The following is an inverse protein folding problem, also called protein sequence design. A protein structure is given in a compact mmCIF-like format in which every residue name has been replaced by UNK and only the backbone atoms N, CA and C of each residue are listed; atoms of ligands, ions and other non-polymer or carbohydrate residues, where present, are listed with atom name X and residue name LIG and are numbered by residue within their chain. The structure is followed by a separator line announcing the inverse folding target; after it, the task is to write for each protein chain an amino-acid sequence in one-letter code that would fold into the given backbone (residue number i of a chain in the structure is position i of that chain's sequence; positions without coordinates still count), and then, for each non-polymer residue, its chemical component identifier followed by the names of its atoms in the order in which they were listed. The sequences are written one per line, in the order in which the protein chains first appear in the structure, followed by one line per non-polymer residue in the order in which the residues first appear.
data_IF_475614891055
#
_entry.id   IF_475614891055
#
_cell.length_a   1.000
_cell.length_b   1.000
_cell.length_c   1.000
_cell.angle_alpha   90.00
_cell.angle_beta   90.00
_cell.angle_gamma   90.00
#
_symmetry.space_group_name_H-M   'P 1'
#
loop_
_entity.id
_entity.type
_entity.pdbx_description
1 polymer ?
#
# COMPACT_ATOMS: atom_id res chain seq x y z
N UNK A 1 -9.91 -10.24 2.91
CA UNK A 1 -8.26 -9.85 2.45
C UNK A 1 -7.44 -11.36 2.78
N UNK A 2 -6.91 -11.94 2.21
CA UNK A 2 -6.44 -13.36 2.70
C UNK A 2 -4.34 -12.83 2.79
N UNK A 3 -3.92 -12.77 3.90
CA UNK A 3 -2.71 -12.29 3.93
C UNK A 3 -1.64 -13.48 4.10
N UNK A 4 -1.21 -14.13 3.09
CA UNK A 4 -0.15 -15.07 3.39
C UNK A 4 0.97 -14.64 4.35
N UNK A 5 1.31 -15.39 5.34
CA UNK A 5 2.47 -15.74 6.06
C UNK A 5 3.15 -16.20 5.76
N UNK A 6 4.30 -15.58 5.85
CA UNK A 6 5.82 -16.30 5.83
C UNK A 6 6.48 -17.23 6.92
N UNK A 7 6.32 -16.58 7.83
CA UNK A 7 7.41 -16.39 9.22
C UNK A 7 6.18 -15.78 10.31
N UNK A 8 5.64 -16.32 10.63
CA UNK A 8 5.00 -15.80 12.17
C UNK A 8 3.67 -16.79 12.63
N UNK A 9 2.78 -15.66 13.50
CA UNK A 9 1.47 -16.91 13.36
C UNK A 9 0.41 -17.32 12.25
N UNK A 10 -0.32 -18.06 12.36
CA UNK A 10 -1.01 -18.38 11.62
C UNK A 10 -2.28 -18.23 12.20
N UNK A 11 -2.73 -17.43 13.24
CA UNK A 11 -3.69 -17.12 13.63
C UNK A 11 -4.56 -15.78 12.91
N UNK A 12 -5.51 -15.60 11.93
CA UNK A 12 -5.99 -15.00 11.70
C UNK A 12 -7.75 -14.29 12.02
N UNK A 13 -8.06 -12.94 11.63
CA UNK A 13 -9.10 -12.40 12.43
C UNK A 13 -10.81 -13.30 11.72
N UNK A 14 -11.33 -13.21 12.47
CA UNK A 14 -12.56 -14.28 11.63
C UNK A 14 -14.58 -12.97 12.09
N UNK A 15 -15.36 -13.57 11.66
CA UNK A 15 -16.50 -12.41 11.76
C UNK A 15 -17.02 -12.02 12.97
N UNK A 16 -16.29 -12.99 14.18
CA UNK A 16 -16.65 -12.36 15.15
C UNK A 16 -15.81 -12.05 16.16
N UNK A 17 -16.36 -10.11 16.32
CA UNK A 17 -15.31 -9.69 16.95
C UNK A 17 -14.76 -9.64 18.38
N UNK A 18 -16.22 -10.45 19.00
CA UNK A 18 -15.51 -10.94 20.20
C UNK A 18 -14.47 -11.60 20.65
N UNK A 19 -13.93 -12.49 19.81
CA UNK A 19 -13.48 -13.61 19.60
C UNK A 19 -11.85 -12.98 19.46
N UNK A 20 -12.06 -12.21 18.04
CA UNK A 20 -10.95 -11.34 17.50
C UNK A 20 -10.01 -10.54 18.49
N UNK A 21 -11.32 -9.69 19.66
CA UNK A 21 -10.57 -8.79 20.59
C UNK A 21 -9.79 -9.76 21.52
N UNK A 22 -10.35 -11.40 21.74
CA UNK A 22 -9.38 -12.44 22.62
C UNK A 22 -8.22 -12.34 21.95
N UNK A 23 -8.15 -12.28 20.74
CA UNK A 23 -6.78 -12.73 20.31
C UNK A 23 -5.85 -11.59 20.15
N UNK A 24 -6.70 -10.53 20.15
CA UNK A 24 -5.98 -9.09 20.14
C UNK A 24 -5.33 -9.47 21.97
N UNK A 25 -6.12 -9.36 22.85
CA UNK A 25 -5.72 -9.41 24.39
C UNK A 25 -4.48 -10.59 24.59
N UNK A 26 -4.70 -11.95 23.57
CA UNK A 26 -3.63 -12.83 24.02
C UNK A 26 -2.04 -12.43 23.51
N UNK A 27 -1.86 -11.05 22.76
CA UNK A 27 -0.92 -10.69 22.91
C UNK A 27 -0.03 -9.44 23.17
N UNK A 28 -1.63 -8.51 23.65
CA UNK A 28 -1.70 -7.69 24.70
C UNK A 28 -2.22 -7.96 26.20
N UNK A 29 -1.27 -8.62 27.00
CA UNK A 29 -2.13 -8.89 28.33
C UNK A 29 -1.83 -7.75 29.28
N UNK A 30 -2.38 -6.45 28.95
CA UNK A 30 -2.80 -5.31 29.91
C UNK A 30 -3.83 -5.20 29.91
N UNK A 31 -3.88 -4.40 32.13
CA UNK A 31 -5.22 -3.71 31.72
C UNK A 31 -5.31 -1.81 31.35
N UNK A 32 -4.30 -1.86 30.73
CA UNK A 32 -4.02 -0.54 29.72
C UNK A 32 -5.19 -0.56 28.52
N UNK A 33 -5.14 -1.86 27.94
CA UNK A 33 -5.68 -2.16 26.83
C UNK A 33 -7.34 -1.51 26.95
N UNK A 34 -7.92 -0.49 26.96
CA UNK A 34 -9.06 -0.07 26.72
C UNK A 34 -9.60 -0.44 25.46
N UNK A 35 -11.00 -0.79 25.53
CA UNK A 35 -12.13 -0.99 24.76
C UNK A 35 -13.58 -0.19 24.55
N UNK A 36 -13.34 0.32 23.34
CA UNK A 36 -14.67 0.94 23.48
C UNK A 36 -15.53 0.59 22.68
N UNK A 37 -16.70 0.49 23.00
CA UNK A 37 -18.04 -0.25 21.95
C UNK A 37 -18.85 0.82 21.70
N UNK A 38 -19.34 0.54 20.05
CA UNK A 38 -20.00 1.98 19.32
C UNK A 38 -21.16 1.03 19.01
N UNK A 39 -22.03 1.47 18.18
CA UNK A 39 -23.07 1.14 17.22
C UNK A 39 -23.39 1.49 16.23
N UNK A 40 -23.25 1.45 15.15
CA UNK A 40 -23.55 2.35 13.92
C UNK A 40 -24.73 1.65 12.80
N UNK A 41 -25.41 2.97 12.26
CA UNK A 41 -26.30 1.87 11.34
C UNK A 41 -28.08 1.91 12.20
N UNK A 42 -28.65 2.87 11.31
CA UNK A 42 -30.05 2.96 11.16
C UNK A 42 -30.76 1.80 11.54
N UNK A 43 -30.67 1.42 10.27
CA UNK A 43 -31.70 -0.10 10.16
C UNK A 43 -31.17 -1.64 10.18
N UNK A 44 -29.86 -1.59 10.15
CA UNK A 44 -29.12 -2.98 10.17
C UNK A 44 -27.94 -2.15 11.72
N UNK A 45 -28.47 -2.44 12.24
CA UNK A 45 -27.29 -1.85 13.80
C UNK A 45 -25.90 -2.99 13.68
N UNK A 46 -24.76 -2.59 13.61
CA UNK A 46 -23.56 -3.18 13.80
C UNK A 46 -22.82 -2.73 14.51
N UNK A 47 -21.73 -3.26 15.48
CA UNK A 47 -21.23 -3.25 16.86
C UNK A 47 -19.96 -3.33 15.97
N UNK A 48 -19.15 -2.33 16.28
CA UNK A 48 -17.95 -1.36 16.27
C UNK A 48 -17.18 -1.09 18.00
N UNK A 49 -16.29 -1.95 17.60
CA UNK A 49 -15.10 -1.94 18.42
C UNK A 49 -13.53 -0.70 18.55
N UNK A 50 -13.64 0.13 19.20
CA UNK A 50 -12.52 0.72 19.46
C UNK A 50 -11.57 -0.26 20.09
N UNK A 51 -9.88 -0.13 19.94
CA UNK A 51 -8.82 -1.06 20.84
C UNK A 51 -7.85 0.26 20.65
N UNK A 52 -6.90 0.44 22.00
CA UNK A 52 -6.01 0.99 22.17
C UNK A 52 -5.90 1.04 23.32
N UNK A 53 -4.53 1.19 23.84
CA UNK A 53 -3.50 1.65 24.77
C UNK A 53 -3.70 2.64 25.33
N UNK A 54 -4.51 2.86 26.86
CA UNK A 54 -4.86 3.94 26.98
C UNK A 54 -3.70 4.84 27.25
N UNK A 55 -2.50 4.34 27.73
CA UNK A 55 -1.64 5.13 28.51
C UNK A 55 -0.32 5.38 27.30
N UNK A 56 -0.61 4.60 26.16
CA UNK A 56 0.49 5.33 25.29
C UNK A 56 -0.97 5.74 24.01
N UNK A 57 -1.59 5.53 23.94
CA UNK A 57 -2.51 6.17 22.49
C UNK A 57 -2.63 8.11 22.60
N UNK A 58 -3.15 8.52 21.49
CA UNK A 58 -3.41 9.69 22.05
C UNK A 58 -4.79 9.99 21.79
N UNK A 59 -5.14 10.41 22.75
CA UNK A 59 -6.80 10.96 23.72
C UNK A 59 -7.70 11.78 22.50
N UNK A 60 -6.86 12.70 21.83
CA UNK A 60 -6.98 13.70 20.23
C UNK A 60 -7.83 12.40 19.19
N UNK A 61 -6.85 11.87 19.31
CA UNK A 61 -6.87 10.80 17.96
C UNK A 61 -7.84 9.74 18.13
N UNK A 62 -8.14 9.30 19.23
CA UNK A 62 -9.31 8.50 19.67
C UNK A 62 -10.32 9.07 19.52
N UNK A 63 -10.88 10.25 20.00
CA UNK A 63 -12.35 11.10 20.03
C UNK A 63 -12.25 11.36 18.94
N UNK A 64 -11.35 11.73 17.64
CA UNK A 64 -12.03 12.35 16.61
C UNK A 64 -12.01 10.89 15.59
N UNK A 65 -11.49 9.77 15.98
CA UNK A 65 -12.10 8.03 15.12
C UNK A 65 -13.23 8.15 15.65
N UNK A 66 -13.27 8.00 17.06
CA UNK A 66 -14.86 7.88 18.08
C UNK A 66 -16.03 8.67 16.90
N UNK A 67 -15.63 10.19 17.19
CA UNK A 67 -16.61 11.11 16.75
C UNK A 67 -16.92 11.03 15.32
N UNK A 68 -15.79 10.85 14.46
CA UNK A 68 -16.55 10.15 12.80
C UNK A 68 -17.32 8.85 12.93
N UNK A 69 -16.86 7.98 13.38
CA UNK A 69 -17.55 7.00 13.89
C UNK A 69 -19.51 7.08 13.85
N UNK A 70 -19.37 7.95 14.60
CA UNK A 70 -20.54 8.46 14.83
C UNK A 70 -21.35 8.98 14.43
N UNK A 71 -20.86 10.15 13.45
CA UNK A 71 -21.16 10.79 12.63
C UNK A 71 -21.86 10.43 11.65
N UNK A 72 -21.23 8.72 11.39
CA UNK A 72 -22.08 8.06 10.34
C UNK A 72 -23.74 8.00 9.91
N UNK A 73 -24.61 8.57 9.04
CA UNK A 73 -25.88 7.95 9.11
C UNK A 73 -26.38 7.85 7.85
N UNK A 74 -26.19 5.99 8.19
CA UNK A 74 -26.07 5.20 6.68
C UNK A 74 -27.37 4.24 7.53
N UNK A 75 -28.41 3.42 6.92
CA UNK A 75 -29.45 2.57 6.85
C UNK A 75 -28.37 1.35 7.83
N UNK A 76 -27.04 0.84 7.14
CA UNK A 76 -26.07 -0.10 7.84
C UNK A 76 -25.40 0.13 7.02
N UNK A 77 -23.99 -0.62 7.66
CA UNK A 77 -22.52 -0.28 7.48
C UNK A 77 -22.38 -2.13 7.52
N UNK A 78 -21.92 -2.72 6.33
CA UNK A 78 -21.90 -4.06 6.46
C UNK A 78 -20.13 -4.25 6.30
N UNK A 79 -19.46 -4.12 6.04
CA UNK A 79 -17.84 -4.51 6.68
C UNK A 79 -17.25 -3.55 6.84
N UNK A 80 -15.85 -3.33 7.37
CA UNK A 80 -14.69 -3.01 7.91
C UNK A 80 -14.38 -1.70 7.26
N UNK A 81 -14.13 -2.43 5.84
CA UNK A 81 -13.47 -1.61 3.94
C UNK A 81 -14.71 -0.49 4.12
N UNK A 82 -16.23 -0.75 4.02
CA UNK A 82 -16.89 0.45 3.84
C UNK A 82 -16.73 1.96 4.96
N UNK A 83 -16.42 0.62 6.52
CA UNK A 83 -16.25 1.44 7.51
C UNK A 83 -15.14 2.45 6.83
N UNK A 84 -13.92 1.91 6.87
CA UNK A 84 -13.07 2.68 6.89
C UNK A 84 -13.20 3.72 5.18
N UNK A 85 -14.33 3.66 4.10
CA UNK A 85 -14.09 4.68 3.28
C UNK A 85 -15.35 5.79 4.13
N UNK A 86 -15.93 5.35 4.91
CA UNK A 86 -16.80 6.62 5.23
C UNK A 86 -15.88 7.26 6.82
N UNK A 87 -15.47 6.71 7.11
CA UNK A 87 -13.96 7.57 8.05
C UNK A 87 -12.82 8.42 7.61
N UNK A 88 -12.43 7.94 6.61
CA UNK A 88 -11.33 9.32 5.51
C UNK A 88 -11.15 10.45 5.55
N UNK A 89 -10.43 11.08 5.83
CA UNK A 89 -10.12 12.44 5.82
C UNK A 89 -10.48 13.23 4.61
N UNK A 90 -10.24 12.23 3.58
CA UNK A 90 -10.26 12.71 1.89
C UNK A 90 -10.21 12.00 0.77
N UNK A 91 -11.87 12.52 0.73
CA UNK A 91 -12.05 11.30 -0.57
C UNK A 91 -11.42 10.99 -1.75
N UNK A 92 -10.68 12.33 -2.05
CA UNK A 92 -10.31 12.25 -3.48
C UNK A 92 -9.02 12.42 -3.87
N UNK A 93 -8.45 11.52 -2.74
CA UNK A 93 -6.90 10.25 -2.41
C UNK A 93 -7.15 9.44 -2.82
N UNK A 94 -6.02 8.85 -3.93
CA UNK A 94 -6.00 7.26 -3.79
C UNK A 94 -5.39 6.58 -3.30
N UNK A 95 -4.86 7.33 -2.12
CA UNK A 95 -3.57 6.64 -1.18
C UNK A 95 -4.64 6.28 -0.29
N UNK A 96 -4.44 4.92 0.44
CA UNK A 96 -4.93 4.07 1.77
C UNK A 96 -4.50 5.51 3.21
N UNK A 97 -5.42 5.97 3.66
CA UNK A 97 -5.27 6.48 4.81
C UNK A 97 -5.47 5.47 6.17
N UNK A 98 -5.95 4.19 6.38
CA UNK A 98 -6.48 3.44 7.32
C UNK A 98 -5.81 2.07 6.45
N UNK A 99 -4.96 1.22 7.59
CA UNK A 99 -4.28 0.25 6.99
C UNK A 99 -5.25 -1.46 7.73
N UNK A 100 -5.69 -2.28 6.54
CA UNK A 100 -6.74 -2.68 7.01
C UNK A 100 -5.90 -4.54 7.04
N UNK A 101 -6.27 -5.07 7.64
CA UNK A 101 -5.32 -6.50 7.98
C UNK A 101 -6.16 -7.39 8.78
N UNK A 102 -6.65 -8.31 8.36
CA UNK A 102 -7.09 -9.64 9.28
C UNK A 102 -6.08 -10.42 10.39
N UNK A 103 -4.82 -10.32 10.35
CA UNK A 103 -3.73 -10.79 11.33
C UNK A 103 -3.34 -10.04 12.21
N UNK A 104 -4.01 -10.66 13.33
CA UNK A 104 -4.14 -10.07 15.04
C UNK A 104 -2.55 -9.47 15.23
N UNK A 105 -1.30 -10.57 14.96
CA UNK A 105 0.08 -9.64 15.42
C UNK A 105 0.14 -8.47 14.71
N UNK A 106 -0.10 -8.53 13.63
CA UNK A 106 -0.15 -6.98 13.12
C UNK A 106 -0.52 -5.66 13.32
N UNK A 107 -2.22 -6.13 13.72
CA UNK A 107 -2.78 -5.14 14.51
C UNK A 107 -2.10 -4.96 15.54
N UNK A 108 -1.89 -6.11 17.02
CA UNK A 108 -1.29 -5.66 18.47
C UNK A 108 -0.16 -4.80 17.99
N UNK A 109 0.81 -4.89 17.13
CA UNK A 109 1.90 -4.42 17.34
C UNK A 109 1.72 -2.77 16.64
N UNK A 110 0.56 -2.23 16.11
CA UNK A 110 0.44 -1.41 15.97
C UNK A 110 -0.08 -0.59 16.92
N UNK A 111 -1.14 -1.47 17.58
CA UNK A 111 -1.48 -0.78 19.25
C UNK A 111 -0.66 -0.42 20.20
N UNK A 112 0.47 -1.15 19.93
CA UNK A 112 1.68 -1.30 20.95
C UNK A 112 2.47 0.26 20.41
N UNK A 113 2.61 0.69 19.68
CA UNK A 113 3.10 2.13 18.88
C UNK A 113 2.27 2.78 18.92
N UNK A 114 1.29 2.76 19.56
CA UNK A 114 0.17 3.73 20.34
C UNK A 114 -0.76 3.87 19.22
N UNK A 115 -1.07 3.34 17.95
CA UNK A 115 -2.42 3.61 17.07
C UNK A 115 -3.67 3.11 17.50
N UNK A 116 -4.85 3.06 16.35
CA UNK A 116 -5.91 2.74 17.21
C UNK A 116 -6.57 1.65 16.82
N UNK A 117 -7.05 0.63 16.97
CA UNK A 117 -7.40 -0.66 16.04
C UNK A 117 -8.67 -0.50 16.37
N UNK A 118 -9.23 -0.67 14.86
CA UNK A 118 -11.30 -0.19 15.04
C UNK A 118 -11.73 -2.26 14.36
N UNK A 119 -12.15 -3.07 15.08
CA UNK A 119 -13.21 -3.82 14.92
C UNK A 119 -14.43 -3.62 14.81
N UNK A 120 -15.10 -4.48 13.90
CA UNK A 120 -16.60 -4.44 13.27
C UNK A 120 -16.64 -6.27 13.19
N UNK A 121 -17.98 -6.09 13.88
CA UNK A 121 -18.35 -7.15 14.43
C UNK A 121 -18.99 -7.92 12.78
N UNK A 122 -19.41 -9.09 12.46
CA UNK A 122 -19.46 -9.48 10.72
C UNK A 122 -18.41 -9.20 9.94
N UNK A 123 -17.13 -8.84 10.64
CA UNK A 123 -16.35 -8.63 9.31
C UNK A 123 -15.08 -9.54 10.02
N UNK A 124 -13.91 -10.26 8.74
CA UNK A 124 -13.06 -10.58 9.33
C UNK A 124 -11.75 -10.02 9.26
N UNK A 125 -11.57 -8.73 9.62
CA UNK A 125 -10.65 -7.73 9.41
C UNK A 125 -11.01 -6.54 10.20
N UNK A 126 -9.60 -6.18 10.81
CA UNK A 126 -9.43 -4.80 11.56
C UNK A 126 -8.48 -3.76 10.19
N UNK A 127 -8.92 -2.71 11.47
CA UNK A 127 -8.56 -1.01 10.88
C UNK A 127 -7.53 -0.49 12.05
N UNK A 128 -5.88 -0.13 11.40
CA UNK A 128 -5.68 0.63 12.24
C UNK A 128 -5.49 2.07 11.46
N UNK A 129 -5.74 2.83 12.34
CA UNK A 129 -5.48 4.65 12.43
C UNK A 129 -4.93 4.86 13.51
N UNK A 130 -4.02 6.06 13.07
CA UNK A 130 -3.28 6.73 12.12
C UNK A 130 -3.04 5.85 10.97
N UNK A 131 -2.93 6.32 9.80
CA UNK A 131 -1.22 5.10 9.00
C UNK A 131 -0.60 6.66 7.86
N UNK A 132 0.59 6.39 8.20
CA UNK A 132 1.18 7.30 6.64
C UNK A 132 1.93 6.17 5.99
N UNK A 133 2.10 6.70 4.74
CA UNK A 133 2.44 6.11 3.96
C UNK A 133 4.10 5.02 3.80
N UNK A 134 4.91 5.06 4.70
CA UNK A 134 5.87 4.26 5.27
C UNK A 134 5.10 3.26 5.75
N UNK A 135 4.29 3.14 6.79
CA UNK A 135 3.56 2.13 7.27
C UNK A 135 2.75 1.00 6.25
N UNK A 136 2.90 1.66 5.58
CA UNK A 136 2.55 0.29 4.23
C UNK A 136 3.51 -0.54 3.62
N UNK A 137 4.57 0.09 3.80
CA UNK A 137 5.75 -0.52 3.16
C UNK A 137 6.43 -1.34 4.72
N UNK A 138 5.81 -1.71 5.90
CA UNK A 138 6.19 -2.31 6.91
C UNK A 138 4.92 -3.76 7.02
N UNK A 139 6.06 -4.54 7.08
CA UNK A 139 4.90 -5.68 7.20
C UNK A 139 5.43 -6.77 8.63
N UNK A 140 4.66 -7.60 9.70
CA UNK A 140 4.97 -7.93 10.24
C UNK A 140 6.13 -8.93 10.38
N UNK A 141 6.49 -9.48 9.28
CA UNK A 141 6.66 -10.46 8.63
C UNK A 141 8.48 -9.93 8.17
N UNK A 142 8.55 -8.80 8.45
CA UNK A 142 9.95 -7.90 8.73
C UNK A 142 10.93 -8.18 9.91
N UNK A 143 9.70 -7.90 10.89
CA UNK A 143 9.98 -8.46 12.30
C UNK A 143 11.00 -9.72 12.52
N UNK A 144 10.25 -11.10 11.84
CA UNK A 144 10.79 -12.58 12.31
C UNK A 144 12.24 -12.88 11.45
N UNK A 145 12.45 -12.07 10.82
CA UNK A 145 13.87 -11.91 10.09
C UNK A 145 14.96 -11.40 10.32
N UNK A 146 16.70 -11.63 10.50
CA UNK A 146 17.69 -10.91 10.25
C UNK A 146 17.49 -9.54 9.95
N UNK A 147 17.83 -8.68 10.78
CA UNK A 147 17.77 -7.13 10.11
C UNK A 147 18.22 -6.55 8.86
N UNK A 148 19.35 -6.95 8.53
CA UNK A 148 20.22 -6.90 7.55
C UNK A 148 19.22 -7.27 5.84
N UNK A 149 18.24 -8.56 6.25
CA UNK A 149 17.82 -9.39 5.31
C UNK A 149 16.49 -8.22 5.23
N UNK A 150 15.83 -8.02 6.46
CA UNK A 150 14.98 -6.86 6.23
C UNK A 150 14.92 -5.83 5.91
N UNK A 151 15.70 -5.16 6.12
CA UNK A 151 16.25 -3.98 5.08
C UNK A 151 16.46 -3.68 3.91
N UNK A 152 16.95 -5.14 3.35
CA UNK A 152 17.13 -5.30 1.64
C UNK A 152 15.82 -5.13 1.18
N UNK A 153 14.89 -5.83 1.92
CA UNK A 153 13.78 -6.72 1.51
C UNK A 153 12.52 -4.77 1.25
N UNK A 154 12.80 -3.90 2.25
CA UNK A 154 12.04 -3.04 2.45
C UNK A 154 12.83 -1.80 1.39
N UNK A 155 13.96 -2.22 1.49
CA UNK A 155 14.59 -1.09 0.25
C UNK A 155 14.17 -1.57 -1.19
N UNK A 156 14.26 -2.94 -1.40
CA UNK A 156 13.32 -3.51 -2.46
C UNK A 156 11.81 -3.14 -2.72
N UNK A 157 11.28 -3.16 -1.73
CA UNK A 157 10.10 -2.31 -1.71
C UNK A 157 9.55 -0.55 -2.39
N UNK A 158 10.03 -0.04 -1.63
CA UNK A 158 10.70 1.42 -2.28
C UNK A 158 11.10 1.48 -3.76
N UNK A 159 12.53 0.45 -4.29
CA UNK A 159 12.36 0.62 -5.32
C UNK A 159 11.43 0.67 -6.64
N UNK A 160 10.76 -1.05 -5.75
CA UNK A 160 9.80 -1.10 -6.73
C UNK A 160 8.27 -0.56 -6.49
N UNK A 161 7.98 0.30 -5.60
CA UNK A 161 7.29 1.22 -5.60
C UNK A 161 8.10 2.35 -6.96
N UNK A 162 8.46 2.61 -6.70
CA UNK A 162 9.52 4.24 -7.58
C UNK A 162 9.15 3.60 -9.49
N UNK A 163 9.57 2.15 -9.18
CA UNK A 163 9.65 1.45 -10.46
C UNK A 163 8.39 1.47 -10.78
N UNK A 164 7.43 0.59 -10.53
CA UNK A 164 5.99 0.84 -10.74
C UNK A 164 5.16 1.94 -11.15
N UNK A 165 5.62 3.16 -10.60
CA UNK A 165 4.97 4.29 -10.67
C UNK A 165 5.45 4.61 -12.24
N UNK A 166 6.93 4.87 -12.15
CA UNK A 166 7.80 5.58 -13.47
C UNK A 166 8.66 5.09 -14.61
N UNK A 167 8.50 4.07 -14.44
CA UNK A 167 9.51 3.16 -15.52
C UNK A 167 8.46 3.26 -16.99
N UNK A 168 7.11 3.04 -16.67
CA UNK A 168 6.58 2.91 -17.95
C UNK A 168 6.73 4.71 -18.53
N UNK A 169 5.99 5.25 -18.06
CA UNK A 169 6.06 7.15 -17.86
C UNK A 169 7.91 7.15 -18.54
N UNK A 170 9.19 7.03 -17.93
CA UNK A 170 10.34 7.40 -18.38
C UNK A 170 10.69 6.31 -19.87
N UNK A 171 10.27 5.29 -20.51
CA UNK A 171 10.60 4.77 -21.56
C UNK A 171 9.78 5.79 -22.16
N UNK A 172 8.71 5.72 -22.46
CA UNK A 172 7.41 6.76 -23.27
C UNK A 172 8.48 8.23 -23.17
N UNK A 173 8.79 8.55 -22.10
CA UNK A 173 9.47 10.07 -22.38
C UNK A 173 11.33 10.13 -23.18
N UNK A 174 11.67 8.85 -23.13
CA UNK A 174 13.13 8.58 -23.22
C UNK A 174 12.77 8.95 -25.36
N UNK A 175 11.92 7.71 -25.20
CA UNK A 175 11.80 7.34 -26.86
C UNK A 175 11.41 8.02 -27.93
N UNK A 176 10.16 9.02 -27.20
CA UNK A 176 9.77 10.15 -27.98
C UNK A 176 10.08 11.50 -28.09
N UNK A 177 11.11 11.69 -26.53
CA UNK A 177 11.36 12.93 -26.71
C UNK A 177 13.07 13.12 -26.39
N UNK A 178 13.77 12.16 -25.82
CA UNK A 178 15.10 12.28 -25.13
C UNK A 178 15.98 10.87 -26.74
N UNK A 179 15.80 10.71 -27.35
CA UNK A 179 16.27 9.87 -28.27
C UNK A 179 17.86 9.47 -27.86
N UNK A 180 18.56 10.74 -28.45
CA UNK A 180 19.94 11.08 -28.03
C UNK A 180 20.27 10.46 -27.22
N UNK A 181 19.78 10.25 -25.65
CA UNK A 181 20.47 9.41 -24.35
C UNK A 181 20.22 8.62 -24.38
N UNK A 182 20.16 7.37 -25.30
CA UNK A 182 19.92 5.81 -25.96
C UNK A 182 21.29 6.01 -26.23
N UNK A 183 22.70 4.77 -26.13
CA UNK A 183 23.58 4.16 -26.94
C UNK A 183 22.81 3.98 -27.82
N UNK A 184 24.00 4.28 -29.10
CA UNK A 184 23.67 3.84 -30.25
C UNK A 184 23.28 2.36 -30.45
N UNK A 185 23.88 1.49 -29.99
CA UNK A 185 23.28 -0.14 -30.53
C UNK A 185 21.97 -0.56 -29.67
N UNK A 186 21.56 0.44 -28.79
CA UNK A 186 20.38 0.08 -28.14
C UNK A 186 19.24 0.63 -28.54
N UNK A 187 19.73 2.06 -29.00
CA UNK A 187 18.81 2.81 -29.89
C UNK A 187 18.15 2.01 -31.33
N UNK A 188 19.16 1.47 -32.21
CA UNK A 188 19.38 0.93 -32.88
C UNK A 188 18.20 -0.65 -32.84
N UNK A 189 18.47 -1.13 -31.90
CA UNK A 189 17.70 -2.41 -31.44
C UNK A 189 16.57 -1.97 -31.01
N UNK A 190 15.67 -0.91 -30.35
CA UNK A 190 14.37 -0.44 -29.97
C UNK A 190 13.98 -0.35 -31.48
N UNK A 191 15.01 0.81 -32.19
CA UNK A 191 14.04 1.28 -33.31
C UNK A 191 13.51 0.12 -34.22
N UNK A 192 14.50 -0.90 -34.53
CA UNK A 192 14.21 -2.22 -35.29
C UNK A 192 13.01 -2.86 -34.95
N UNK A 193 12.94 -2.62 -33.05
CA UNK A 193 11.84 -3.32 -33.28
C UNK A 193 10.57 -2.85 -33.25
N UNK A 194 10.53 -1.22 -33.09
CA UNK A 194 9.35 -0.23 -33.54
C UNK A 194 9.05 -0.74 -34.91
N UNK A 195 10.16 -0.35 -36.19
CA UNK A 195 9.69 -0.39 -37.50
C UNK A 195 8.12 -1.26 -37.75
N UNK A 196 7.86 -2.50 -37.32
CA UNK A 196 6.98 -3.18 -37.82
C UNK A 196 5.68 -2.65 -36.40
N UNK A 197 5.57 -1.55 -35.56
CA UNK A 197 4.74 -1.47 -34.88
C UNK A 197 3.95 -0.25 -34.94
N UNK A 198 3.02 -0.13 -35.35
CA UNK A 198 1.52 1.15 -36.00
C UNK A 198 1.39 2.20 -34.90
N UNK A 199 2.08 1.52 -33.65
CA UNK A 199 1.62 2.36 -32.50
C UNK A 199 2.23 3.32 -32.03
N UNK A 200 1.88 4.47 -31.12
CA UNK A 200 2.64 5.23 -30.39
C UNK A 200 3.16 4.99 -28.77
N UNK A 201 4.74 4.92 -28.60
CA UNK A 201 4.98 4.40 -27.24
C UNK A 201 3.75 4.57 -26.31
N UNK A 202 2.70 5.38 -26.21
CA UNK A 202 1.78 5.91 -25.07
C UNK A 202 0.86 4.61 -25.34
N UNK A 203 0.47 4.18 -26.38
CA UNK A 203 -0.67 3.59 -26.59
C UNK A 203 -0.38 1.93 -26.78
N UNK A 204 0.82 1.53 -27.00
CA UNK A 204 1.68 0.15 -26.90
C UNK A 204 1.40 0.44 -25.53
N UNK A 205 1.95 0.81 -24.72
CA UNK A 205 2.16 1.03 -22.94
C UNK A 205 0.50 0.69 -22.75
N UNK A 206 -0.54 1.42 -22.89
CA UNK A 206 -2.03 1.20 -22.40
C UNK A 206 -2.40 0.07 -23.10
N UNK A 207 -2.29 -0.19 -23.77
CA UNK A 207 -2.38 -1.87 -24.14
C UNK A 207 -2.32 -2.58 -23.65
N UNK A 208 -0.75 -3.12 -23.18
CA UNK A 208 -0.30 -3.79 -22.05
C UNK A 208 -0.71 -3.67 -20.89
N UNK A 209 -0.36 -2.54 -20.65
CA UNK A 209 -0.85 -2.39 -18.79
C UNK A 209 -2.54 -2.57 -18.37
N UNK A 210 -3.29 -2.25 -19.69
CA UNK A 210 -4.70 -2.27 -19.40
C UNK A 210 -4.73 -3.92 -19.56
N UNK A 211 -4.32 -4.36 -20.07
CA UNK A 211 -4.23 -6.37 -20.29
C UNK A 211 -3.87 -6.73 -19.14
N UNK A 212 -2.89 -6.20 -18.63
CA UNK A 212 -2.32 -7.16 -17.16
C UNK A 212 -3.02 -6.48 -16.27
N UNK A 213 -3.73 -5.31 -15.90
CA UNK A 213 -4.56 -5.33 -15.15
C UNK A 213 -6.01 -6.39 -15.33
N UNK A 214 -6.23 -6.28 -16.45
CA UNK A 214 -7.28 -7.22 -16.61
C UNK A 214 -7.42 -8.63 -16.78
N UNK A 215 -5.81 -9.21 -16.89
CA UNK A 215 -5.40 -10.21 -16.51
C UNK A 215 -5.61 -10.37 -14.84
N UNK A 216 -4.86 -9.48 -13.59
CA UNK A 216 -5.20 -9.75 -12.48
C UNK A 216 -6.43 -9.33 -11.79
N UNK A 217 -7.37 -8.94 -11.95
CA UNK A 217 -8.51 -8.49 -12.07
C UNK A 217 -9.40 -9.78 -12.19
N UNK A 218 -8.74 -10.59 -13.65
CA UNK A 218 -9.76 -11.92 -13.45
C UNK A 218 -8.49 -12.91 -12.55
N UNK A 219 -7.07 -13.11 -12.34
CA UNK A 219 -6.33 -13.54 -11.55
C UNK A 219 -6.92 -13.75 -10.44
N UNK A 220 -7.53 -12.78 -9.70
CA UNK A 220 -7.79 -12.69 -7.85
C UNK A 220 -8.89 -13.00 -8.06
N UNK A 221 -10.13 -13.77 -8.40
CA UNK A 221 -11.29 -13.82 -8.33
C UNK A 221 -11.36 -15.23 -8.89
N UNK A 222 -10.19 -15.98 -9.74
CA UNK A 222 -10.48 -17.25 -10.02
C UNK A 222 -9.69 -18.10 -8.63
N UNK A 223 -10.34 -19.54 -8.31
CA UNK A 223 -9.36 -20.47 -7.79
C UNK A 223 -8.07 -20.33 -7.93
N UNK A 224 -6.99 -20.71 -6.95
CA UNK A 224 -5.63 -20.61 -7.21
C UNK A 224 -5.18 -21.55 -8.38
N UNK A 225 -5.48 -22.67 -9.18
CA UNK A 225 -5.16 -23.36 -10.00
C UNK A 225 -5.13 -22.77 -11.20
N UNK A 226 -6.38 -22.25 -11.30
CA UNK A 226 -6.97 -21.28 -12.50
C UNK A 226 -5.98 -20.02 -12.52
N UNK A 227 -6.03 -19.31 -11.66
CA UNK A 227 -5.26 -17.93 -11.54
C UNK A 227 -4.21 -18.31 -11.80
N UNK A 228 -3.56 -19.23 -11.62
CA UNK A 228 -1.66 -19.36 -12.30
C UNK A 228 -2.06 -19.54 -13.35
N UNK A 229 -3.03 -20.40 -14.02
CA UNK A 229 -2.63 -20.75 -15.14
C UNK A 229 -3.05 -19.66 -15.96
N UNK A 230 -3.95 -18.99 -15.61
CA UNK A 230 -4.19 -17.47 -16.17
C UNK A 230 -3.19 -16.25 -16.43
N UNK A 231 -2.37 -16.46 -15.45
CA UNK A 231 -0.96 -15.62 -15.14
C UNK A 231 -0.08 -16.08 -16.39
N UNK A 232 0.31 -17.39 -16.44
CA UNK A 232 1.06 -17.68 -17.04
C UNK A 232 0.78 -17.52 -18.79
N UNK A 233 -0.68 -17.75 -18.88
CA UNK A 233 -1.29 -17.18 -20.55
C UNK A 233 -1.19 -16.33 -20.66
N UNK A 234 -1.80 -15.58 -19.65
CA UNK A 234 -1.79 -13.73 -19.54
C UNK A 234 -0.30 -13.17 -20.12
N UNK A 235 0.59 -13.94 -19.21
CA UNK A 235 1.72 -13.01 -19.42
C UNK A 235 2.48 -13.58 -20.63
N UNK A 236 2.88 -14.90 -20.76
CA UNK A 236 3.75 -15.22 -21.93
C UNK A 236 2.79 -15.30 -23.26
N UNK A 237 1.56 -16.03 -23.33
CA UNK A 237 0.34 -15.93 -24.49
C UNK A 237 0.17 -14.65 -25.07
N UNK A 238 -0.10 -13.71 -23.93
CA UNK A 238 -0.51 -12.16 -24.93
C UNK A 238 0.88 -11.52 -25.05
N UNK A 239 1.55 -11.44 -24.65
CA UNK A 239 2.88 -11.08 -24.42
C UNK A 239 3.49 -11.49 -25.57
N UNK A 240 4.02 -12.58 -26.20
CA UNK A 240 4.59 -13.22 -27.33
C UNK A 240 3.33 -12.82 -28.55
N UNK A 241 1.95 -13.05 -28.51
CA UNK A 241 1.14 -12.76 -29.76
C UNK A 241 0.80 -11.35 -29.91
N UNK A 242 1.35 -10.44 -28.73
CA UNK A 242 1.34 -8.82 -29.18
C UNK A 242 2.28 -8.50 -29.58
N UNK A 243 3.68 -8.89 -29.48
CA UNK A 243 4.71 -8.95 -30.41
C UNK A 243 4.50 -9.29 -31.96
N UNK A 244 4.31 -11.10 -31.85
CA UNK A 244 4.27 -11.69 -33.30
C UNK A 244 2.92 -11.00 -34.16
N UNK A 245 2.02 -10.47 -33.86
CA UNK A 245 1.30 -9.41 -34.34
C UNK A 245 1.67 -8.22 -34.63
N UNK A 246 2.76 -7.87 -34.34
CA UNK A 246 3.09 -6.46 -34.32
C UNK A 246 2.55 -5.35 -33.73
N UNK A 247 1.84 -5.62 -32.95
CA UNK A 247 1.15 -4.62 -31.93
C UNK A 247 1.72 -3.63 -30.74
N UNK A 248 2.79 -4.91 -30.21
CA UNK A 248 3.88 -4.27 -29.64
C UNK A 248 5.43 -4.51 -29.74
N UNK A 249 6.23 -3.60 -29.25
CA UNK A 249 7.23 -3.76 -29.26
C UNK A 249 7.68 -4.79 -28.39
N UNK A 250 9.17 -5.51 -28.93
CA UNK A 250 9.91 -6.56 -27.37
C UNK A 250 10.21 -5.55 -26.30
N UNK A 251 10.42 -4.46 -26.39
CA UNK A 251 11.15 -3.93 -25.43
C UNK A 251 10.25 -3.19 -24.57
N UNK A 252 8.83 -2.71 -25.16
CA UNK A 252 7.98 -2.28 -24.46
C UNK A 252 7.01 -3.44 -23.14
N UNK A 253 7.41 -4.96 -23.67
CA UNK A 253 7.03 -5.89 -23.23
C UNK A 253 7.85 -6.03 -22.21
N UNK A 254 9.16 -6.04 -22.07
CA UNK A 254 9.75 -5.89 -21.08
C UNK A 254 9.80 -4.88 -20.33
N UNK A 255 9.40 -3.70 -20.18
CA UNK A 255 9.25 -2.33 -19.66
C UNK A 255 7.77 -3.02 -18.40
N UNK A 256 6.62 -3.58 -19.05
CA UNK A 256 5.66 -3.52 -18.73
C UNK A 256 5.95 -5.32 -17.68
N UNK A 257 6.41 -5.98 -17.92
CA UNK A 257 7.21 -7.13 -17.47
C UNK A 257 7.78 -6.78 -16.02
N UNK A 258 8.87 -5.66 -15.78
CA UNK A 258 9.80 -5.21 -15.24
C UNK A 258 8.38 -4.37 -13.97
N UNK A 259 7.75 -3.59 -14.69
CA UNK A 259 6.98 -2.43 -13.88
C UNK A 259 5.75 -3.87 -13.36
N UNK A 260 5.31 -4.92 -14.18
CA UNK A 260 4.31 -5.68 -13.56
C UNK A 260 4.90 -6.58 -12.06
N UNK A 261 6.28 -6.76 -12.11
CA UNK A 261 6.88 -7.40 -10.99
C UNK A 261 7.05 -6.72 -9.88
N UNK A 262 7.87 -5.42 -10.01
CA UNK A 262 7.35 -4.48 -8.67
C UNK A 262 6.63 -3.78 -8.26
N UNK A 263 5.27 -3.86 -8.96
CA UNK A 263 3.91 -3.45 -8.35
C UNK A 263 3.44 -4.73 -7.14
N UNK A 264 4.28 -6.09 -7.55
CA UNK A 264 3.76 -7.14 -6.97
C UNK A 264 4.70 -6.95 -5.72
N UNK A 265 5.90 -6.45 -5.78
CA UNK A 265 7.01 -6.40 -4.66
C UNK A 265 5.90 -5.27 -3.28
N UNK A 266 5.37 -5.04 -3.82
CA UNK A 266 4.70 -3.98 -2.95
C UNK A 266 4.02 -4.58 -1.84
N UNK A 267 3.92 -4.57 -0.87
CA UNK A 267 3.04 -5.94 0.31
C UNK A 267 1.69 -5.76 0.58
N UNK A 268 0.96 -4.10 0.31
CA UNK A 268 -0.13 -4.19 0.60
C UNK A 268 -1.01 -3.41 -0.55
N UNK A 269 -1.87 -4.43 -0.49
CA UNK A 269 -2.97 -4.70 -1.64
C UNK A 269 -3.43 -3.13 -1.96
N UNK A 270 -3.98 -2.52 -1.18
CA UNK A 270 -4.62 -0.95 -1.16
C UNK A 270 -3.69 0.03 -1.96
N UNK A 271 -2.43 0.11 -1.13
CA UNK A 271 -1.60 0.94 -1.75
C UNK A 271 -0.74 0.57 -3.62
N UNK A 272 -0.69 -0.94 -3.62
CA UNK A 272 -0.14 -1.26 -4.71
C UNK A 272 -1.66 -0.61 -5.76
N UNK A 273 -2.57 -0.81 -5.29
CA UNK A 273 -3.65 -0.32 -6.37
C UNK A 273 -3.71 1.45 -6.70
N UNK A 274 -3.86 1.69 -5.54
CA UNK A 274 -2.93 3.68 -6.02
C UNK A 274 -2.26 3.73 -6.87
N UNK A 275 -1.17 2.93 -6.43
CA UNK A 275 0.43 3.20 -7.50
C UNK A 275 -0.23 3.30 -9.15
N UNK A 276 -0.91 1.80 -9.32
CA UNK A 276 -1.29 1.01 -10.64
C UNK A 276 -2.60 2.39 -11.14
N UNK A 277 -3.23 3.28 -10.47
CA UNK A 277 -4.16 4.22 -10.82
C UNK A 277 -3.30 5.41 -11.38
N UNK A 278 -2.00 5.67 -10.24
CA UNK A 278 -1.29 7.11 -10.47
C UNK A 278 0.00 6.65 -12.22
N UNK A 279 0.07 5.55 -12.15
CA UNK A 279 0.41 5.23 -13.08
C UNK A 279 0.42 5.87 -14.67
N UNK A 280 -1.00 5.88 -14.97
CA UNK A 280 -1.61 6.46 -15.77
C UNK A 280 -1.60 7.76 -16.18
N UNK A 281 -2.03 8.76 -15.36
CA UNK A 281 -1.50 10.22 -15.44
C UNK A 281 -0.08 10.37 -15.73
N UNK A 282 0.45 9.45 -15.30
CA UNK A 282 2.14 9.39 -15.02
C UNK A 282 2.59 9.42 -16.50
N UNK A 283 1.99 8.50 -17.72
CA UNK A 283 2.12 8.41 -18.78
C UNK A 283 1.90 9.17 -19.50
N UNK A 284 0.44 9.55 -19.48
CA UNK A 284 0.07 11.12 -20.10
C UNK A 284 0.88 12.39 -20.18
N UNK A 285 0.92 12.15 -18.61
CA UNK A 285 2.25 13.51 -18.44
C UNK A 285 3.90 13.52 -19.73
N UNK A 286 3.85 12.33 -19.26
CA UNK A 286 5.22 11.83 -20.47
C UNK A 286 5.00 11.81 -21.95
N UNK A 287 4.03 11.65 -22.25
CA UNK A 287 3.04 11.71 -23.71
C UNK A 287 3.93 13.35 -24.01
N UNK A 288 2.63 13.98 -23.11
CA UNK A 288 2.43 15.26 -23.53
C UNK A 288 4.10 16.29 -23.42
N UNK A 289 4.48 16.24 -22.23
CA UNK A 289 5.62 16.85 -22.21
C UNK A 289 7.35 15.81 -21.80
N UNK A 290 6.97 14.76 -21.99
CA UNK A 290 8.37 14.37 -21.85
C UNK A 290 8.87 14.19 -20.03
N UNK A 291 10.39 14.35 -20.50
CA UNK A 291 11.16 14.19 -18.84
C UNK A 291 10.40 15.30 -17.84
N UNK A 292 9.88 16.48 -18.41
CA UNK A 292 9.47 17.67 -17.80
C UNK A 292 7.88 17.59 -17.37
N UNK A 293 7.88 16.49 -18.07
CA UNK A 293 5.77 16.07 -17.43
C UNK A 293 6.11 14.96 -16.36
N UNK A 294 7.25 14.62 -16.65
CA UNK A 294 7.62 13.20 -14.96
C UNK A 294 7.82 14.17 -14.30
N UNK A 295 8.61 15.19 -14.10
CA UNK A 295 9.48 15.74 -12.90
C UNK A 295 8.38 16.69 -12.56
N UNK A 296 7.04 17.35 -12.99
CA UNK A 296 6.44 18.17 -12.64
C UNK A 296 5.34 17.21 -12.61
N UNK A 297 4.49 16.02 -12.90
CA UNK A 297 4.39 14.52 -11.85
C UNK A 297 4.45 14.48 -10.74
N UNK A 298 5.94 14.30 -10.32
CA UNK A 298 6.33 13.76 -9.15
C UNK A 298 6.17 14.92 -7.78
N UNK A 299 6.74 16.01 -8.51
CA UNK A 299 6.54 17.18 -8.06
C UNK A 299 4.76 17.18 -7.28
N UNK A 300 3.65 17.27 -8.03
CA UNK A 300 2.20 17.16 -7.78
C UNK A 300 1.95 16.08 -6.77
N UNK A 301 2.73 15.29 -7.03
CA UNK A 301 2.44 13.66 -6.33
C UNK A 301 3.17 14.23 -4.76
N UNK A 302 4.38 14.61 -4.60
CA UNK A 302 5.35 15.13 -3.40
C UNK A 302 4.41 16.12 -3.04
N UNK A 303 3.84 17.06 -3.34
CA UNK A 303 2.67 18.05 -2.77
C UNK A 303 1.38 17.47 -2.20
N UNK A 304 0.81 16.73 -2.87
CA UNK A 304 -0.25 15.99 -2.17
C UNK A 304 0.07 14.89 -1.11
N UNK A 305 1.13 14.44 -0.82
CA UNK A 305 1.97 13.35 0.28
C UNK A 305 1.93 14.14 1.10
N UNK A 306 2.33 15.68 1.32
CA UNK A 306 2.74 16.29 2.43
C UNK A 306 1.69 17.21 2.74
N UNK A 307 0.54 17.32 2.16
CA UNK A 307 -0.52 18.09 2.16
C UNK A 307 -1.84 17.07 2.80
N UNK A 308 -1.40 15.62 3.01
CA UNK A 308 -2.16 14.72 3.28
C UNK A 308 -2.39 14.55 4.85
N UNK A 309 -3.46 14.08 5.36
CA UNK A 309 -3.45 13.82 6.58
C UNK A 309 -4.43 12.53 6.65
N UNK A 310 -4.29 11.67 7.46
CA UNK A 310 -4.32 10.72 8.35
C UNK A 310 -4.94 11.07 9.62
N UNK A 311 -6.09 11.18 9.88
CA UNK A 311 -7.02 11.16 11.47
C UNK A 311 -6.02 11.80 12.21
N UNK A 312 -6.05 13.50 11.61
CA UNK A 312 -5.29 14.32 12.41
C UNK A 312 -3.66 14.20 12.28
N UNK A 313 -3.08 13.42 11.44
CA UNK A 313 -1.95 12.88 11.84
C UNK A 313 -1.33 13.17 10.01
N UNK A 314 -0.20 13.80 9.79
CA UNK A 314 0.24 14.02 8.28
C UNK A 314 1.02 12.97 7.75
N UNK A 315 0.43 12.42 7.20
CA UNK A 315 0.81 11.22 6.29
C UNK A 315 2.38 11.13 5.59
N UNK A 316 2.84 12.37 5.10
CA UNK A 316 4.01 12.21 5.15
C UNK A 316 5.04 11.91 5.49
N UNK A 317 4.70 11.68 7.10
CA UNK A 317 5.65 11.20 8.08
C UNK A 317 6.26 9.75 8.01
N UNK A 318 7.73 9.92 8.35
CA UNK A 318 8.74 11.04 8.78
C UNK A 318 10.00 11.94 8.15
N UNK A 319 8.99 11.66 6.55
CA UNK A 319 9.52 12.32 5.91
C UNK A 319 9.30 14.15 5.76
N UNK A 320 7.92 14.41 5.77
CA UNK A 320 7.76 15.62 6.35
C UNK A 320 6.56 15.47 7.28
N UNK A 321 6.66 15.67 8.35
CA UNK A 321 7.98 16.86 8.66
C UNK A 321 9.13 15.46 9.23
N UNK A 322 10.16 16.07 9.18
CA UNK A 322 11.54 15.23 9.07
C UNK A 322 12.09 15.24 10.47
N UNK A 323 11.97 13.47 10.45
CA UNK A 323 12.12 12.87 11.57
C UNK A 323 13.43 11.65 11.64
N UNK A 324 14.62 11.96 11.72
CA UNK A 324 15.65 11.39 12.16
C UNK A 324 15.89 10.51 12.78
N UNK A 325 15.00 10.26 13.79
CA UNK A 325 14.88 8.92 14.84
C UNK A 325 14.15 7.73 13.75
N UNK A 326 12.97 8.24 13.31
CA UNK A 326 12.39 7.49 12.74
C UNK A 326 12.58 6.75 11.48
N UNK A 327 13.17 7.27 10.77
CA UNK A 327 14.17 6.61 9.94
C UNK A 327 15.01 5.33 10.19
N UNK A 328 15.10 5.41 11.38
CA UNK A 328 16.16 3.66 11.66
C UNK A 328 14.75 2.39 11.80
N UNK A 329 13.82 3.05 11.92
CA UNK A 329 12.61 1.80 11.42
C UNK A 329 11.74 2.42 10.58
N UNK A 330 12.41 2.95 9.57
CA UNK A 330 11.36 3.12 8.27
C UNK A 330 12.22 2.69 7.09
N UNK A 331 13.20 3.23 6.76
CA UNK A 331 13.81 3.06 5.18
C UNK A 331 14.65 1.51 5.68
N UNK A 332 15.40 1.59 6.65
CA UNK A 332 16.35 0.45 6.72
C UNK A 332 15.52 -0.17 8.43
N UNK A 333 15.67 -1.16 8.67
CA UNK A 333 15.48 -1.82 9.79
C UNK A 333 16.91 -1.65 10.89
N UNK A 334 17.31 -1.26 11.73
CA UNK A 334 17.93 -1.21 12.55
C UNK A 334 17.71 -2.36 13.67
N UNK A 335 18.73 -3.46 14.66
CA UNK A 335 18.01 -4.29 15.58
C UNK A 335 17.41 -3.87 16.67
N UNK A 336 16.21 -4.57 16.75
CA UNK A 336 15.07 -4.16 17.75
C UNK A 336 15.53 -3.62 18.93
N UNK A 337 17.32 -4.00 19.43
CA UNK A 337 17.87 -3.40 20.76
C UNK A 337 17.97 -1.84 20.22
N UNK A 338 18.30 -1.58 19.33
CA UNK A 338 18.24 -0.06 18.96
C UNK A 338 17.01 0.89 18.77
N UNK A 339 16.02 0.21 18.60
CA UNK A 339 14.69 0.68 18.00
C UNK A 339 13.81 1.03 19.52
N UNK A 340 14.15 2.36 20.15
CA UNK A 340 13.85 2.79 21.42
C UNK A 340 12.54 3.40 21.29
N UNK A 341 12.02 3.59 20.34
CA UNK A 341 11.44 5.04 20.08
C UNK A 341 9.98 4.39 19.04
N UNK A 342 8.85 4.80 19.60
CA UNK A 342 7.19 4.66 19.14
C UNK A 342 7.37 4.79 17.90
N UNK A 343 6.46 4.61 16.85
CA UNK A 343 6.07 5.52 16.06
C UNK A 343 5.31 7.06 16.15
N UNK A 344 5.35 8.15 15.54
CA UNK A 344 5.18 9.54 15.93
C UNK A 344 3.96 9.51 15.70
N UNK A 345 3.32 8.66 14.08
CA UNK A 345 1.97 8.51 13.65
C UNK A 345 0.92 8.42 14.19
N UNK A 346 0.84 7.35 15.14
CA UNK A 346 0.00 7.68 16.31
C UNK A 346 -0.07 8.86 17.25
N UNK A 347 0.90 9.68 17.22
CA UNK A 347 1.36 10.88 18.40
C UNK A 347 1.57 10.21 19.77
N UNK A 348 1.94 9.21 20.03
CA UNK A 348 1.47 8.48 21.35
C UNK A 348 2.02 9.57 22.57
N UNK A 349 2.01 8.99 23.30
CA UNK A 349 1.60 10.01 24.73
C UNK A 349 3.26 9.50 25.27
N UNK A 350 3.31 8.34 25.24
CA UNK A 350 4.75 8.08 25.31
C UNK A 350 5.55 7.49 24.32
N UNK A 351 6.86 8.02 24.33
CA UNK A 351 7.81 8.09 22.73
C UNK A 351 8.83 7.09 22.98
N UNK A 352 9.03 7.29 24.00
CA UNK A 352 10.03 5.72 24.56
C UNK A 352 9.40 4.59 24.88
N UNK A 353 9.39 3.33 23.76
CA UNK A 353 9.09 1.87 24.56
C UNK A 353 9.96 1.74 25.71
N UNK A 354 9.48 1.11 26.50
CA UNK A 354 10.53 0.54 27.70
C UNK A 354 11.59 -0.05 27.44
N UNK A 355 12.89 0.13 27.72
CA UNK A 355 13.61 -0.52 27.92
C UNK A 355 13.85 -2.14 28.20
N UNK A 356 13.74 -2.85 27.74
CA UNK A 356 13.37 -4.26 28.65
C UNK A 356 14.96 -4.44 29.23
N UNK A 357 15.24 -4.21 30.27
CA UNK A 357 16.13 -4.81 31.46
C UNK A 357 17.10 -5.95 30.96
#
# INVERSE_FOLDING_TARGET
ISEVTIKGSHDGFIENATKNIGLIRRYIPSTELKIKKLTIGERATSLVYLIYLGDVANADVVQEIETRICKIKTDAVLSIGELSNYTKDQNWTPFPQAYLSERPDAISNHILDGKVAVLMDRSPGAMVVPMNLIGFFQTPDDYNIHWLIASFFRLLRFAGFIIAIFLPAFYIAIVSFHFEIIPIDLYTSIATSRVKVPFSPLLEAFIMEITLEMLREAGIRLPQPIGQTIGIVGGIVIGQAAVQAGLVSNVMVIIVSITAIASFIVSNYDLSSSIRLIRFPMMLLAYFYGIVGIVSGLMLLFAHFVSLTSYGSPYGMPIAPFRLQELKDSFVRFPISMITTRSSTGQPKQRKKKEGG
#
